data_IF_967106798929
#
_entry.id   IF_967106798929
#
_cell.length_a   1.000
_cell.length_b   1.000
_cell.length_c   1.000
_cell.angle_alpha   90.00
_cell.angle_beta   90.00
_cell.angle_gamma   90.00
#
_symmetry.space_group_name_H-M   'P 1'
#
loop_
_entity.id
_entity.type
_entity.pdbx_description
1 polymer ?
#
# COMPACT_ATOMS: atom_id res chain seq x y z
N UNK A 1 19.94 14.24 28.75
CA UNK A 1 19.31 13.46 27.95
C UNK A 1 19.97 12.97 26.65
N UNK A 2 20.21 11.87 26.70
CA UNK A 2 20.55 10.79 25.45
C UNK A 2 20.15 10.43 24.61
N UNK A 3 20.27 11.39 23.68
CA UNK A 3 19.03 11.08 22.15
C UNK A 3 18.85 9.54 22.11
N UNK A 4 17.76 9.56 22.30
CA UNK A 4 17.34 7.69 22.38
C UNK A 4 16.97 7.37 21.17
N UNK A 5 17.34 8.15 20.37
CA UNK A 5 16.77 7.74 18.81
C UNK A 5 18.01 7.98 18.42
N UNK A 6 18.84 6.94 17.16
CA UNK A 6 19.77 7.27 16.13
C UNK A 6 19.16 8.05 15.48
N UNK A 7 20.44 8.34 13.82
CA UNK A 7 20.04 9.45 12.84
C UNK A 7 18.46 8.57 12.37
N UNK A 8 18.08 9.66 11.72
CA UNK A 8 17.26 9.02 10.47
C UNK A 8 17.87 7.57 9.89
N UNK A 9 17.20 6.18 8.98
CA UNK A 9 17.65 5.56 8.80
C UNK A 9 18.09 6.16 7.58
N UNK A 10 19.41 5.69 7.02
CA UNK A 10 19.94 6.17 5.06
C UNK A 10 19.48 5.15 4.68
N UNK A 11 19.15 5.71 2.94
CA UNK A 11 18.79 4.55 2.03
C UNK A 11 20.45 3.67 1.56
N UNK A 12 20.56 2.60 2.32
CA UNK A 12 21.64 2.25 2.52
C UNK A 12 21.64 0.76 3.15
N UNK A 13 22.19 -0.58 2.64
CA UNK A 13 22.20 -1.74 2.75
C UNK A 13 22.04 -2.15 4.70
N UNK A 14 21.31 -2.77 5.04
CA UNK A 14 21.25 -2.75 6.21
C UNK A 14 20.19 -2.30 7.42
N UNK A 15 20.00 -0.73 6.00
CA UNK A 15 19.06 0.12 7.14
C UNK A 15 17.46 -0.27 6.93
N UNK A 16 16.99 0.05 8.20
CA UNK A 16 15.76 -0.48 8.71
C UNK A 16 14.26 0.67 8.63
N UNK A 17 13.33 0.33 8.10
CA UNK A 17 11.88 1.15 7.69
C UNK A 17 10.85 0.69 8.40
N UNK A 18 10.52 1.20 9.95
CA UNK A 18 9.41 0.97 10.44
C UNK A 18 7.52 1.42 9.84
N UNK A 19 6.70 0.58 9.59
CA UNK A 19 5.65 1.23 8.83
C UNK A 19 4.18 0.54 10.25
N UNK A 20 3.39 1.59 10.08
CA UNK A 20 2.31 0.96 10.63
C UNK A 20 1.09 1.33 10.42
N UNK A 21 -0.21 0.54 10.67
CA UNK A 21 -1.17 0.97 10.48
C UNK A 21 -2.79 0.77 11.63
N UNK A 22 -3.22 1.75 11.68
CA UNK A 22 -4.27 1.99 12.80
C UNK A 22 -5.31 2.50 12.41
N UNK A 23 -6.71 1.83 12.72
CA UNK A 23 -7.59 2.63 12.44
C UNK A 23 -8.81 2.32 13.80
N UNK A 24 -9.63 3.44 14.53
CA UNK A 24 -10.26 3.53 15.61
C UNK A 24 -9.67 2.75 16.76
N UNK A 25 -8.43 3.58 16.87
CA UNK A 25 -7.02 3.16 17.49
C UNK A 25 -7.06 1.77 18.07
N UNK A 26 -7.06 1.12 17.01
CA UNK A 26 -6.49 -0.60 16.80
C UNK A 26 -5.37 -0.46 15.95
N UNK A 27 -4.45 -1.22 16.26
CA UNK A 27 -3.39 -1.76 15.22
C UNK A 27 -4.23 -3.10 14.42
N UNK A 28 -4.02 -2.20 13.41
CA UNK A 28 -4.38 -3.01 12.13
C UNK A 28 -3.06 -3.99 11.32
N UNK A 29 -1.68 -3.48 11.18
CA UNK A 29 -0.75 -3.97 10.66
C UNK A 29 0.18 -3.01 11.07
N UNK A 30 1.62 -3.78 11.02
CA UNK A 30 2.52 -3.20 11.05
C UNK A 30 3.82 -4.27 10.06
N UNK A 31 4.89 -3.89 9.78
CA UNK A 31 5.67 -3.75 9.18
C UNK A 31 7.29 -3.25 8.99
N UNK A 32 8.20 -3.60 8.87
CA UNK A 32 9.43 -3.57 9.31
C UNK A 32 10.31 -3.68 8.18
N UNK A 33 10.92 -3.54 6.87
CA UNK A 33 11.80 -3.23 6.01
C UNK A 33 12.99 -3.11 5.93
N UNK A 34 14.01 -4.43 5.76
CA UNK A 34 15.69 -4.30 5.81
C UNK A 34 15.87 -3.67 3.88
N UNK A 35 16.82 -3.14 4.09
CA UNK A 35 17.30 -3.06 2.75
C UNK A 35 18.46 -3.60 2.49
N UNK A 36 18.80 -4.07 1.35
CA UNK A 36 19.48 -4.90 0.62
C UNK A 36 20.58 -4.53 -0.29
N UNK A 37 19.85 -3.95 -1.24
CA UNK A 37 20.81 -3.01 -2.56
C UNK A 37 19.88 -2.21 -3.18
N UNK A 38 20.01 -1.51 -4.01
CA UNK A 38 19.67 -0.99 -5.22
C UNK A 38 18.92 -1.71 -5.93
N UNK A 39 17.84 -1.36 -6.71
CA UNK A 39 16.84 -2.22 -7.28
C UNK A 39 16.42 -1.37 -8.96
N UNK A 40 16.53 -1.47 -10.04
CA UNK A 40 15.54 -0.64 -11.22
C UNK A 40 14.73 -0.49 -11.45
N UNK A 41 13.61 -1.82 -10.20
CA UNK A 41 12.38 -2.00 -10.18
C UNK A 41 11.72 -1.86 -9.00
N UNK A 42 10.55 -1.95 -8.54
CA UNK A 42 9.83 -2.14 -7.63
C UNK A 42 9.11 -2.54 -7.10
N UNK A 43 9.44 -3.78 -8.15
CA UNK A 43 8.16 -5.29 -8.07
C UNK A 43 7.24 -4.68 -9.43
N UNK A 44 6.19 -5.32 -8.81
CA UNK A 44 5.30 -5.84 -10.67
C UNK A 44 4.24 -4.86 -9.79
N UNK A 45 3.69 -5.00 -8.57
CA UNK A 45 2.40 -4.96 -7.91
C UNK A 45 2.07 -3.54 -8.76
N UNK A 46 2.88 -2.52 -8.46
CA UNK A 46 2.49 -0.74 -8.68
C UNK A 46 2.09 -0.54 -10.29
N UNK A 47 2.83 -1.84 -11.14
CA UNK A 47 3.02 -1.03 -12.46
C UNK A 47 1.62 -1.54 -13.31
N UNK A 48 0.52 -2.06 -12.46
CA UNK A 48 -0.40 -2.25 -13.44
C UNK A 48 -1.82 -1.61 -13.24
N UNK A 49 -2.73 -1.01 -13.91
CA UNK A 49 -3.90 -0.12 -13.65
C UNK A 49 -4.96 -1.11 -12.02
N UNK A 50 -5.43 0.04 -11.86
CA UNK A 50 -6.02 -0.73 -10.77
C UNK A 50 -7.76 -0.41 -11.24
N UNK A 51 -8.19 -1.89 -10.78
CA UNK A 51 -9.82 -2.08 -10.92
C UNK A 51 -10.20 -1.44 -9.92
N UNK A 52 -11.21 -0.50 -9.59
CA UNK A 52 -12.32 -0.24 -8.43
C UNK A 52 -13.53 0.09 -8.56
N UNK A 53 -14.13 -0.12 -7.59
CA UNK A 53 -15.69 -0.17 -7.47
C UNK A 53 -15.85 1.53 -6.85
N UNK A 54 -16.68 1.93 -8.27
CA UNK A 54 -17.66 3.16 -7.73
C UNK A 54 -18.88 3.03 -6.96
N UNK A 55 -19.29 2.82 -5.76
CA UNK A 55 -20.57 2.19 -5.21
C UNK A 55 -21.13 3.11 -4.75
N UNK A 56 -22.22 3.42 -4.83
CA UNK A 56 -23.10 4.45 -3.81
C UNK A 56 -24.11 3.52 -3.49
N UNK A 57 -24.46 3.17 -2.64
CA UNK A 57 -25.84 2.61 -2.03
C UNK A 57 -27.32 3.82 -2.41
N UNK A 58 -28.32 3.06 -2.73
CA UNK A 58 -29.47 3.71 -2.52
C UNK A 58 -29.78 4.41 -1.22
N UNK A 59 -30.45 5.75 -0.74
CA UNK A 59 -30.93 5.91 0.26
C UNK A 59 -32.73 5.33 0.44
N UNK A 60 -33.15 5.17 -1.38
CA UNK A 60 -34.38 4.33 -0.74
C UNK A 60 -34.29 2.74 -0.32
N UNK A 61 -35.57 2.24 0.97
CA UNK A 61 -36.00 1.23 0.81
C UNK A 61 -36.14 0.13 -0.62
N UNK A 62 -35.02 -0.82 -0.33
CA UNK A 62 -35.13 -1.83 -1.48
C UNK A 62 -35.06 -1.58 -3.30
N UNK A 63 -33.96 -0.20 -3.31
CA UNK A 63 -33.63 0.08 -4.68
C UNK A 63 -32.27 -0.11 -4.73
N UNK A 64 -32.57 -0.25 -6.10
CA UNK A 64 -30.43 -0.76 -6.83
C UNK A 64 -29.61 0.53 -5.98
N UNK A 65 -28.38 0.19 -6.31
CA UNK A 65 -27.44 1.74 -5.64
C UNK A 65 -27.32 2.56 -6.82
N UNK A 66 -27.27 3.72 -6.32
CA UNK A 66 -27.48 5.06 -7.26
C UNK A 66 -26.30 4.78 -7.89
N UNK A 67 -25.02 4.29 -7.96
CA UNK A 67 -24.18 4.39 -8.51
C UNK A 67 -23.32 2.77 -8.47
N UNK A 68 -22.94 2.38 -9.34
CA UNK A 68 -22.40 0.49 -9.15
C UNK A 68 -21.23 0.69 -10.47
N UNK A 69 -20.31 1.05 -10.57
CA UNK A 69 -19.34 1.07 -11.45
C UNK A 69 -18.08 0.31 -11.29
N UNK A 70 -17.64 -1.14 -12.07
CA UNK A 70 -16.42 -1.06 -12.07
C UNK A 70 -15.58 -0.36 -12.92
N UNK A 71 -14.42 0.12 -12.53
CA UNK A 71 -13.71 1.50 -13.24
C UNK A 71 -12.28 0.52 -12.92
N UNK A 72 -11.15 0.91 -14.41
CA UNK A 72 -10.27 1.06 -14.09
C UNK A 72 -9.14 2.59 -14.20
N UNK A 73 -8.24 3.07 -12.85
CA UNK A 73 -7.58 3.92 -12.53
C UNK A 73 -5.84 3.46 -13.32
N UNK A 74 -5.44 4.15 -13.71
CA UNK A 74 -3.82 4.46 -14.43
C UNK A 74 -3.45 5.91 -13.95
N UNK A 75 -2.04 5.86 -13.92
CA UNK A 75 -0.96 6.68 -14.24
C UNK A 75 -1.13 7.33 -15.81
N UNK A 76 -1.42 8.87 -15.81
CA UNK A 76 -1.23 9.50 -16.82
C UNK A 76 0.74 10.32 -17.16
N UNK A 77 1.20 9.81 -15.95
CA UNK A 77 2.44 10.38 -15.92
C UNK A 77 3.02 9.68 -14.08
N UNK A 78 4.16 9.43 -14.60
CA UNK A 78 4.86 8.59 -13.78
C UNK A 78 6.55 9.39 -13.20
N UNK A 79 6.86 9.47 -12.28
CA UNK A 79 8.19 9.98 -11.99
C UNK A 79 8.39 9.20 -10.58
N UNK A 80 9.93 8.80 -10.21
CA UNK A 80 10.37 8.01 -9.44
C UNK A 80 11.91 8.45 -9.30
N UNK A 81 12.44 7.67 -7.50
CA UNK A 81 13.42 7.64 -7.16
C UNK A 81 14.00 6.62 -7.54
N UNK A 82 14.88 6.14 -7.25
CA UNK A 82 16.18 4.86 -6.90
C UNK A 82 15.51 4.32 -6.38
N UNK A 83 14.91 2.79 -6.64
CA UNK A 83 14.08 1.74 -5.81
C UNK A 83 15.80 0.94 -4.92
N UNK A 84 14.69 0.53 -3.51
CA UNK A 84 15.81 -0.59 -3.32
C UNK A 84 14.75 -1.57 -2.46
N UNK A 85 15.30 -2.62 -2.97
CA UNK A 85 14.67 -4.06 -3.01
C UNK A 85 15.67 -4.08 -1.03
N UNK A 86 14.68 -5.15 -0.65
CA UNK A 86 15.18 -6.55 0.95
C UNK A 86 13.89 -7.22 0.95
N UNK A 87 13.92 -7.45 2.21
CA UNK A 87 12.69 -8.16 3.06
C UNK A 87 12.03 -7.71 4.16
N UNK A 88 11.21 -7.67 4.22
CA UNK A 88 10.20 -7.39 5.09
C UNK A 88 9.79 -8.41 6.44
N UNK A 89 9.63 -8.08 7.63
CA UNK A 89 8.57 -8.58 8.31
C UNK A 89 6.97 -8.21 8.40
N UNK A 90 6.10 -8.63 8.05
CA UNK A 90 4.68 -7.82 8.08
C UNK A 90 4.10 -8.59 8.58
N UNK A 91 3.30 -8.14 9.65
CA UNK A 91 1.92 -8.56 10.99
C UNK A 91 0.46 -8.11 10.20
N UNK A 92 -0.73 -8.70 10.27
CA UNK A 92 -1.60 -8.32 10.14
C UNK A 92 -2.81 -8.49 11.66
N UNK A 93 -3.10 -7.66 12.01
CA UNK A 93 -3.93 -8.43 13.07
C UNK A 93 -5.66 -8.16 12.95
N UNK A 94 -6.13 -9.03 14.42
CA UNK A 94 -7.67 -8.66 13.85
C UNK A 94 -8.49 -7.49 14.88
N UNK A 95 -9.20 -7.02 13.98
CA UNK A 95 -10.49 -6.27 14.64
C UNK A 95 -11.54 -6.51 14.67
N UNK A 96 -12.52 -5.87 15.48
CA UNK A 96 -14.42 -6.24 15.79
C UNK A 96 -14.73 -5.38 14.26
N UNK A 97 -14.26 -4.58 13.62
CA UNK A 97 -15.01 -3.66 12.77
C UNK A 97 -13.89 -3.60 11.46
N UNK A 98 -12.71 -4.29 11.20
CA UNK A 98 -11.53 -4.18 9.69
C UNK A 98 -12.19 -5.55 9.58
N UNK A 99 -11.41 -5.81 8.34
CA UNK A 99 -11.21 -7.39 7.67
C UNK A 99 -9.58 -7.66 7.35
N UNK A 100 -8.84 -6.50 7.13
CA UNK A 100 -7.73 -6.56 6.91
C UNK A 100 -7.16 -8.02 7.13
N UNK A 101 -7.28 -8.45 8.34
CA UNK A 101 -6.66 -9.96 8.98
C UNK A 101 -7.23 -11.16 7.89
N UNK A 102 -8.08 -10.75 7.10
CA UNK A 102 -8.77 -11.85 6.42
C UNK A 102 -7.71 -12.45 5.25
N UNK A 103 -7.07 -11.32 4.56
CA UNK A 103 -5.95 -11.29 3.68
C UNK A 103 -4.50 -11.92 4.47
N UNK A 104 -4.74 -13.07 4.55
CA UNK A 104 -3.16 -14.16 5.50
C UNK A 104 -1.93 -14.22 4.00
N UNK A 105 -1.32 -13.72 5.07
CA UNK A 105 0.64 -13.16 4.41
C UNK A 105 0.56 -14.81 4.60
N UNK A 106 0.88 -15.84 3.31
CA UNK A 106 1.07 -16.75 3.13
C UNK A 106 2.51 -16.96 2.71
N UNK A 107 3.14 -16.33 1.91
CA UNK A 107 4.58 -15.72 1.34
C UNK A 107 5.28 -14.24 1.18
N UNK A 108 5.92 -13.83 2.03
CA UNK A 108 6.51 -12.22 1.64
C UNK A 108 7.35 -12.60 0.43
N UNK A 109 7.08 -12.20 -1.00
CA UNK A 109 7.77 -12.75 -2.42
C UNK A 109 8.89 -11.37 -1.96
N UNK A 110 9.09 -10.33 -1.74
CA UNK A 110 9.89 -9.44 -1.54
C UNK A 110 9.48 -7.79 -1.47
N UNK A 111 10.29 -6.86 -0.31
CA UNK A 111 10.33 -5.90 0.02
C UNK A 111 10.64 -4.79 -0.50
N UNK A 112 10.34 -3.39 -1.01
CA UNK A 112 10.74 -2.58 -1.58
C UNK A 112 10.53 -0.69 -1.01
N UNK A 113 11.27 -0.02 -0.88
CA UNK A 113 11.66 1.29 -0.61
C UNK A 113 11.33 1.85 -2.36
N UNK A 114 10.73 3.11 -2.11
CA UNK A 114 10.77 3.62 -3.83
C UNK A 114 10.56 5.13 -3.48
N UNK A 115 10.66 6.27 -3.77
CA UNK A 115 9.83 7.30 -4.23
C UNK A 115 8.91 7.96 -4.80
N UNK A 116 7.89 8.17 -4.70
CA UNK A 116 7.15 7.79 -6.30
C UNK A 116 6.02 8.92 -6.50
N UNK A 117 6.01 9.49 -7.90
CA UNK A 117 5.51 10.62 -8.00
C UNK A 117 4.73 10.11 -9.05
N UNK A 118 3.22 10.44 -9.08
CA UNK A 118 2.37 10.02 -10.12
C UNK A 118 1.07 11.05 -10.76
N UNK A 119 1.08 11.37 -12.02
CA UNK A 119 -0.38 12.05 -11.99
C UNK A 119 -1.60 11.36 -12.50
N UNK A 120 -2.66 11.31 -12.03
CA UNK A 120 -3.77 10.72 -12.47
C UNK A 120 -4.52 11.75 -12.79
N UNK A 121 -5.60 11.43 -14.56
CA UNK A 121 -6.01 12.08 -14.72
C UNK A 121 -7.76 11.21 -15.33
N UNK A 122 -7.94 10.59 -14.71
CA UNK A 122 -8.75 9.77 -14.70
C UNK A 122 -9.15 8.39 -14.62
N UNK A 123 -10.30 7.97 -15.33
CA UNK A 123 -10.33 6.66 -15.42
C UNK A 123 -10.89 5.86 -16.42
N UNK A 124 -11.64 4.57 -16.70
CA UNK A 124 -12.56 4.44 -17.72
C UNK A 124 -13.31 3.46 -16.78
N UNK A 125 -14.62 3.61 -17.55
CA UNK A 125 -15.44 2.20 -16.82
C UNK A 125 -15.67 0.57 -17.53
N UNK A 126 -15.72 -0.15 -17.05
CA UNK A 126 -15.30 -1.25 -17.45
C UNK A 126 -16.95 -2.28 -17.06
N UNK A 127 -17.28 -2.00 -16.75
CA UNK A 127 -18.59 -2.40 -16.28
C UNK A 127 -19.64 -1.56 -16.07
#
# INVERSE_FOLDING_TARGET
IRDRYGPAPRLAAGSRFGATLAAADRRLAEAVVTLREPSDTNGFVNGHPMAHHRYLPSVEPGQAPALDELIESGASGFEAGQAWTGEADLALYDSPTEELSLLTVEEPIAAYYRQVGVVWNGGRRLA
#
